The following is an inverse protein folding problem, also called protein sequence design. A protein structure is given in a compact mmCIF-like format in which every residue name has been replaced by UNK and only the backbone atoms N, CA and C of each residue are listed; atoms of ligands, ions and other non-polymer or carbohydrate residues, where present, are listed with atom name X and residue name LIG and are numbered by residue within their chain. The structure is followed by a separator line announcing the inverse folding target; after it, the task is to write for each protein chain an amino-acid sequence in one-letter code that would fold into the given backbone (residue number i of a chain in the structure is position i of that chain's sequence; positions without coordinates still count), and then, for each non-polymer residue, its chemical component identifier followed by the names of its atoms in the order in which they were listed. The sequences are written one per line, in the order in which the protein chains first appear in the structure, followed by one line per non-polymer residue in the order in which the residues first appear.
data_IF_526156018777
#
_entry.id   IF_526156018777
#
_cell.length_a   1.000
_cell.length_b   1.000
_cell.length_c   1.000
_cell.angle_alpha   90.00
_cell.angle_beta   90.00
_cell.angle_gamma   90.00
#
_symmetry.space_group_name_H-M   'P 1'
#
loop_
_entity.id
_entity.type
_entity.pdbx_description
1 polymer ?
#
# COMPACT_ATOMS: atom_id res chain seq x y z
N UNK A 1 23.92 3.50 16.29
CA UNK A 1 23.54 1.61 15.88
C UNK A 1 22.17 1.64 16.40
N UNK A 2 21.98 1.45 17.76
CA UNK A 2 20.93 1.47 18.31
C UNK A 2 19.01 2.05 17.24
N UNK A 3 19.85 3.86 17.13
CA UNK A 3 18.59 4.20 16.47
C UNK A 3 18.35 3.32 15.14
N UNK A 4 19.15 3.14 14.48
CA UNK A 4 19.04 2.27 13.26
C UNK A 4 18.68 1.04 13.14
N UNK A 5 19.10 0.38 13.74
CA UNK A 5 18.33 -0.88 14.24
C UNK A 5 16.49 -1.15 14.81
N UNK A 6 16.52 0.14 15.61
CA UNK A 6 15.07 0.82 15.80
C UNK A 6 13.96 0.89 14.05
N UNK A 7 14.93 1.57 13.78
CA UNK A 7 14.51 2.17 12.11
C UNK A 7 14.02 0.77 11.57
N UNK A 8 14.81 -0.01 11.52
CA UNK A 8 14.61 -1.23 10.25
C UNK A 8 13.62 -2.04 11.41
N UNK A 9 13.55 -2.07 12.43
CA UNK A 9 12.77 -2.95 13.33
C UNK A 9 11.10 -2.36 12.72
N UNK A 10 10.75 -1.05 12.99
CA UNK A 10 9.93 -0.25 12.10
C UNK A 10 9.12 -0.54 10.73
N UNK A 11 10.48 -0.77 10.03
CA UNK A 11 10.49 -1.19 8.62
C UNK A 11 10.26 -2.25 8.23
N UNK A 12 10.47 -3.34 8.84
CA UNK A 12 10.29 -4.82 8.90
C UNK A 12 8.96 -4.46 9.29
N UNK A 13 8.21 -4.96 10.37
CA UNK A 13 7.34 -4.56 10.83
C UNK A 13 6.08 -3.85 10.02
N UNK A 14 6.45 -2.66 9.58
CA UNK A 14 5.32 -1.80 8.60
C UNK A 14 5.00 -3.18 7.71
N UNK A 15 5.95 -3.23 7.01
CA UNK A 15 6.34 -4.40 5.77
C UNK A 15 5.26 -5.34 6.09
N UNK A 16 5.70 -6.27 7.17
CA UNK A 16 4.65 -7.49 7.27
C UNK A 16 3.75 -7.26 7.71
N UNK A 17 3.41 -6.23 8.80
CA UNK A 17 1.70 -5.58 8.42
C UNK A 17 0.87 -5.92 7.34
N UNK A 18 1.36 -5.07 6.41
CA UNK A 18 1.01 -4.50 4.99
C UNK A 18 0.99 -6.19 4.16
N UNK A 19 2.08 -7.31 4.06
CA UNK A 19 2.06 -8.30 3.26
C UNK A 19 1.18 -9.46 3.84
N UNK A 20 0.91 -9.57 4.91
CA UNK A 20 0.41 -10.50 6.02
C UNK A 20 -1.02 -9.50 5.96
N UNK A 21 -1.49 -8.31 6.28
CA UNK A 21 -2.53 -8.39 6.08
C UNK A 21 -3.41 -8.58 4.72
N UNK A 22 -2.80 -8.22 3.26
CA UNK A 22 -2.83 -8.21 1.98
C UNK A 22 -3.16 -9.84 1.86
N UNK A 23 -2.61 -10.57 2.44
CA UNK A 23 -2.36 -12.16 2.35
C UNK A 23 -3.95 -12.61 2.80
N UNK A 24 -4.53 -12.10 3.87
CA UNK A 24 -5.51 -12.18 5.25
C UNK A 24 -6.60 -11.90 4.29
N UNK A 25 -6.95 -10.76 3.48
CA UNK A 25 -7.92 -10.11 2.70
C UNK A 25 -8.05 -10.89 1.53
N UNK A 26 -7.06 -11.21 0.58
CA UNK A 26 -7.16 -12.04 -0.27
C UNK A 26 -7.70 -13.33 -0.42
N UNK A 27 -7.03 -14.16 0.58
CA UNK A 27 -7.96 -15.49 1.31
C UNK A 27 -9.10 -15.31 1.63
N UNK A 28 -9.28 -14.29 2.17
CA UNK A 28 -11.45 -14.06 2.57
C UNK A 28 -11.66 -13.85 1.21
N UNK A 29 -11.25 -13.17 -0.19
CA UNK A 29 -12.20 -13.44 -1.01
C UNK A 29 -12.20 -14.17 -1.80
N UNK A 30 -11.22 -15.26 -1.92
CA UNK A 30 -10.83 -16.12 -3.04
C UNK A 30 -12.21 -16.88 -3.30
N UNK A 31 -12.98 -16.60 -2.07
CA UNK A 31 -14.66 -17.23 -2.10
C UNK A 31 -15.45 -16.37 -2.75
N UNK A 32 -15.36 -15.19 -3.21
CA UNK A 32 -15.98 -14.05 -3.70
C UNK A 32 -15.86 -13.29 -5.47
N UNK A 33 -15.35 -13.95 -5.57
CA UNK A 33 -14.60 -13.50 -7.10
C UNK A 33 -15.53 -13.59 -8.08
N UNK A 34 -16.47 -14.54 -7.88
CA UNK A 34 -17.71 -14.32 -9.06
C UNK A 34 -18.72 -13.45 -8.63
N UNK A 35 -19.06 -13.11 -7.24
CA UNK A 35 -19.93 -11.75 -7.01
C UNK A 35 -19.50 -10.26 -7.39
N UNK A 36 -18.02 -10.09 -7.07
CA UNK A 36 -17.54 -8.46 -7.40
C UNK A 36 -17.22 -8.80 -9.16
N UNK A 37 -17.44 -9.94 -9.57
CA UNK A 37 -17.09 -9.59 -11.04
C UNK A 37 -19.19 -9.34 -11.64
N UNK A 38 -19.94 -9.30 -11.32
CA UNK A 38 -20.94 -9.64 -11.68
C UNK A 38 -21.55 -8.26 -11.61
N UNK A 39 -20.81 -7.26 -10.91
CA UNK A 39 -21.49 -6.32 -10.47
C UNK A 39 -20.79 -5.01 -11.34
N UNK A 40 -19.67 -5.55 -12.21
CA UNK A 40 -18.58 -4.27 -13.08
C UNK A 40 -19.24 -4.52 -14.25
N UNK A 41 -20.25 -5.06 -14.65
CA UNK A 41 -20.20 -5.01 -16.32
C UNK A 41 -21.56 -4.28 -17.23
N UNK A 42 -22.33 -3.66 -16.34
CA UNK A 42 -23.21 -2.67 -17.03
C UNK A 42 -22.79 -1.10 -17.11
N UNK A 43 -22.46 -0.33 -16.16
CA UNK A 43 -22.49 1.00 -16.43
C UNK A 43 -20.58 1.63 -15.84
N UNK A 44 -20.24 2.15 -16.21
CA UNK A 44 -18.79 2.34 -16.16
C UNK A 44 -18.70 3.48 -14.50
N UNK A 45 -19.43 4.02 -13.75
CA UNK A 45 -19.74 4.28 -12.37
C UNK A 45 -19.97 2.97 -11.43
N UNK A 46 -20.58 1.94 -12.29
CA UNK A 46 -20.45 0.56 -10.91
C UNK A 46 -19.25 0.10 -11.40
N UNK A 47 -18.56 0.41 -12.70
CA UNK A 47 -17.05 -0.49 -12.77
C UNK A 47 -15.80 0.51 -12.17
N UNK A 48 -16.25 1.78 -11.46
CA UNK A 48 -15.33 2.83 -10.46
C UNK A 48 -15.77 1.98 -9.39
N UNK A 49 -17.00 2.27 -9.05
CA UNK A 49 -17.20 1.83 -7.38
C UNK A 49 -16.57 0.41 -6.89
N UNK A 50 -16.78 -0.97 -7.99
CA UNK A 50 -15.91 -2.14 -8.44
C UNK A 50 -14.82 -2.03 -8.29
N UNK A 51 -14.17 -1.44 -8.53
CA UNK A 51 -12.66 -0.91 -8.40
C UNK A 51 -12.34 -0.47 -7.31
N UNK A 52 -12.89 0.79 -6.64
CA UNK A 52 -12.49 1.08 -5.29
C UNK A 52 -12.52 0.13 -4.45
N UNK A 53 -13.67 -0.62 -4.48
CA UNK A 53 -13.84 -1.80 -3.34
C UNK A 53 -13.16 -2.69 -3.60
N UNK A 54 -12.89 -3.47 -4.66
CA UNK A 54 -11.55 -4.18 -5.05
C UNK A 54 -9.90 -3.61 -4.70
N UNK A 55 -9.81 -2.56 -4.65
CA UNK A 55 -8.59 -2.04 -4.31
C UNK A 55 -8.32 -2.03 -2.60
N UNK A 56 -9.60 -1.05 -2.03
CA UNK A 56 -9.57 -1.22 -0.46
C UNK A 56 -9.47 -2.86 0.00
N UNK A 57 -10.22 -3.55 -0.62
CA UNK A 57 -10.27 -5.08 -0.05
C UNK A 57 -8.48 -5.60 -0.26
N UNK A 58 -8.86 -6.23 -1.84
CA UNK A 58 -6.94 -6.69 -2.14
C UNK A 58 -5.99 -5.75 -1.79
N UNK A 59 -6.31 -4.86 -1.26
CA UNK A 59 -4.69 -3.66 -1.00
C UNK A 59 -3.50 -3.83 -1.96
N UNK A 60 -4.42 -3.77 -3.45
CA UNK A 60 -3.46 -3.66 -4.47
C UNK A 60 -4.28 -3.68 -5.36
N UNK A 61 -3.62 -2.01 -6.33
CA UNK A 61 -3.90 -1.93 -7.62
C UNK A 61 -3.85 -3.23 -8.66
N UNK A 62 -2.46 -3.58 -8.60
CA UNK A 62 -2.06 -4.43 -9.53
C UNK A 62 -2.52 -5.92 -9.77
N UNK A 63 -2.82 -6.06 -8.44
CA UNK A 63 -4.10 -7.43 -8.23
C UNK A 63 -5.20 -7.31 -9.07
N UNK A 64 -5.77 -6.00 -8.91
CA UNK A 64 -7.36 -5.73 -9.75
C UNK A 64 -7.19 -5.19 -11.31
N UNK A 65 -5.50 -5.02 -10.91
CA UNK A 65 -5.69 -4.65 -13.27
C UNK A 65 -5.21 -6.06 -13.63
N UNK A 66 -4.65 -7.06 -12.94
CA UNK A 66 -4.29 -8.33 -13.79
C UNK A 66 -5.67 -9.28 -13.56
N UNK A 67 -6.10 -8.89 -12.77
CA UNK A 67 -7.55 -9.65 -12.58
C UNK A 67 -8.88 -8.70 -13.96
N UNK A 68 -8.78 -7.58 -14.09
CA UNK A 68 -9.16 -6.83 -14.91
C UNK A 68 -8.98 -7.39 -16.33
N UNK A 69 -7.85 -7.71 -16.86
CA UNK A 69 -7.56 -7.76 -18.06
C UNK A 69 -7.36 -8.83 -18.10
N UNK A 70 -8.31 -10.21 -17.45
CA UNK A 70 -8.13 -11.43 -17.44
C UNK A 70 -9.57 -11.33 -18.26
N UNK A 71 -10.81 -10.60 -17.33
CA UNK A 71 -11.79 -10.42 -17.80
C UNK A 71 -12.18 -10.25 -18.81
N UNK A 72 -11.19 -9.13 -19.87
CA UNK A 72 -11.13 -8.46 -20.96
C UNK A 72 -11.05 -9.54 -21.88
N UNK A 73 -9.99 -10.38 -21.57
CA UNK A 73 -9.35 -11.31 -22.38
C UNK A 73 -10.50 -12.05 -22.67
N UNK A 74 -10.76 -13.06 -21.81
CA UNK A 74 -12.20 -13.54 -21.70
C UNK A 74 -13.56 -13.48 -22.32
N UNK A 75 -13.61 -11.80 -22.72
CA UNK A 75 -14.53 -11.38 -23.10
C UNK A 75 -15.66 -11.10 -22.07
N UNK A 76 -15.18 -11.47 -20.87
CA UNK A 76 -16.33 -10.73 -19.86
C UNK A 76 -16.46 -9.61 -19.46
N UNK A 77 -15.88 -8.84 -19.56
CA UNK A 77 -16.06 -7.33 -19.71
C UNK A 77 -15.50 -6.58 -20.81
N UNK A 78 -16.10 -5.36 -21.04
CA UNK A 78 -15.47 -4.26 -22.42
C UNK A 78 -14.52 -3.64 -21.60
N UNK A 79 -13.81 -3.53 -22.69
CA UNK A 79 -12.58 -2.49 -22.89
C UNK A 79 -13.09 -1.21 -22.38
N UNK A 80 -13.90 -0.27 -22.13
CA UNK A 80 -14.16 0.53 -21.48
C UNK A 80 -15.56 0.32 -19.99
N UNK A 81 -15.59 -0.85 -19.53
CA UNK A 81 -15.45 -0.77 -18.75
C UNK A 81 -14.34 -1.37 -17.74
N UNK A 82 -13.17 -1.47 -18.58
CA UNK A 82 -11.98 -2.44 -17.55
C UNK A 82 -11.34 -0.84 -17.04
N UNK A 83 -11.24 0.02 -17.79
CA UNK A 83 -10.52 1.69 -17.72
C UNK A 83 -11.52 1.82 -16.23
N UNK A 84 -12.78 1.76 -16.04
CA UNK A 84 -13.31 2.18 -14.69
C UNK A 84 -13.16 1.80 -13.92
N UNK A 85 -12.74 0.33 -13.96
CA UNK A 85 -12.44 -0.58 -12.37
C UNK A 85 -10.85 -0.56 -12.50
N UNK A 86 -10.15 0.01 -13.62
CA UNK A 86 -8.46 0.16 -12.96
C UNK A 86 -8.50 1.71 -12.19
N UNK A 87 -9.24 2.66 -12.97
CA UNK A 87 -9.15 3.55 -11.96
C UNK A 87 -9.70 3.84 -10.80
N UNK A 88 -10.95 3.62 -10.56
CA UNK A 88 -11.48 2.96 -9.43
C UNK A 88 -10.40 2.06 -7.91
N UNK A 89 -10.10 0.93 -8.82
CA UNK A 89 -8.64 0.40 -7.99
C UNK A 89 -7.71 1.21 -7.74
N UNK A 90 -6.93 2.58 -8.46
CA UNK A 90 -6.07 3.31 -8.21
C UNK A 90 -6.81 4.62 -7.12
N UNK A 91 -8.12 4.87 -7.28
CA UNK A 91 -8.57 5.75 -5.99
C UNK A 91 -8.73 4.89 -4.59
N UNK A 92 -8.94 3.60 -4.68
CA UNK A 92 -9.38 2.76 -3.93
C UNK A 92 -7.65 2.57 -3.09
N UNK A 93 -6.37 2.02 -3.71
CA UNK A 93 -5.34 2.36 -2.90
C UNK A 93 -4.47 3.38 -2.50
N UNK A 94 -4.95 5.27 -2.80
CA UNK A 94 -4.80 5.91 -2.42
C UNK A 94 -5.67 6.08 -0.99
N UNK A 95 -6.77 5.68 -0.55
CA UNK A 95 -6.92 5.76 0.79
C UNK A 95 -6.17 4.64 1.84
N UNK A 96 -5.70 4.04 1.35
CA UNK A 96 -4.48 3.01 2.19
C UNK A 96 -3.41 3.76 2.74
N UNK A 97 -2.87 4.93 1.96
CA UNK A 97 -1.78 5.80 1.88
C UNK A 97 -2.41 6.99 2.82
N UNK A 98 -3.93 7.32 2.66
CA UNK A 98 -4.93 8.52 3.43
C UNK A 98 -4.83 8.17 4.81
N UNK A 99 -5.52 6.65 4.96
CA UNK A 99 -5.17 5.95 6.20
C UNK A 99 -4.02 6.45 7.15
N UNK A 100 -2.81 6.56 6.75
CA UNK A 100 -1.65 6.78 7.26
C UNK A 100 -1.45 7.90 7.44
N UNK A 101 -1.61 9.07 6.32
CA UNK A 101 -1.68 10.47 6.65
C UNK A 101 -2.95 10.83 7.70
N UNK A 102 -4.23 10.68 8.13
CA UNK A 102 -4.79 10.67 8.98
C UNK A 102 -4.11 10.24 10.27
N UNK A 103 -3.03 9.95 11.16
CA UNK A 103 -2.37 9.80 11.79
C UNK A 103 -3.38 8.85 13.26
N UNK A 104 -3.64 7.78 12.35
CA UNK A 104 -3.98 6.23 12.95
C UNK A 104 -2.54 6.20 13.90
N UNK A 105 -1.61 6.74 13.65
CA UNK A 105 -0.28 6.00 14.62
C UNK A 105 -0.83 5.91 15.94
N UNK A 106 -1.15 7.05 16.50
CA UNK A 106 -1.25 7.04 17.39
C UNK A 106 -2.49 5.86 18.64
N UNK A 107 -3.00 5.71 17.49
CA UNK A 107 -3.90 4.08 18.22
C UNK A 107 -3.59 2.91 18.11
N UNK A 108 -2.25 3.21 17.35
CA UNK A 108 -1.58 1.59 17.03
C UNK A 108 -1.38 1.30 17.99
N UNK A 109 -0.47 1.00 18.86
CA UNK A 109 -1.03 0.28 20.39
C UNK A 109 -2.10 -0.87 20.65
N UNK A 110 -3.14 0.25 20.45
CA UNK A 110 -4.15 -0.29 20.93
C UNK A 110 -4.95 -1.16 19.55
N UNK A 111 -4.40 -0.97 18.65
CA UNK A 111 -5.06 -2.28 17.53
C UNK A 111 -4.09 -3.76 17.73
N UNK A 112 -3.03 -3.24 17.68
CA UNK A 112 -1.92 -4.43 18.07
C UNK A 112 -1.84 -5.23 18.92
N UNK A 113 -2.40 -4.62 20.57
CA UNK A 113 -3.09 -5.22 21.72
C UNK A 113 -4.31 -5.87 21.52
N UNK A 114 -5.27 -5.54 21.06
CA UNK A 114 -6.30 -5.71 20.97
C UNK A 114 -6.37 -6.83 19.68
N UNK A 115 -6.17 -6.92 18.44
CA UNK A 115 -5.69 -7.81 17.24
C UNK A 115 -5.08 -9.20 17.96
N UNK A 116 -3.58 -8.60 18.37
CA UNK A 116 -3.32 -9.92 18.93
C UNK A 116 -3.58 -11.08 19.96
N UNK A 117 -4.39 -10.06 21.16
CA UNK A 117 -5.33 -10.74 22.07
C UNK A 117 -6.64 -11.58 21.53
N UNK A 118 -7.45 -10.98 20.26
CA UNK A 118 -8.66 -11.76 19.53
C UNK A 118 -7.93 -12.63 18.53
N UNK A 119 -6.69 -13.11 18.04
CA UNK A 119 -5.66 -13.74 17.11
C UNK A 119 -5.27 -15.17 17.77
N UNK A 120 -5.09 -14.84 19.18
CA UNK A 120 -4.67 -15.91 19.95
C UNK A 120 -5.58 -16.56 20.41
N UNK A 121 -7.05 -16.12 20.12
CA UNK A 121 -8.29 -17.27 20.51
C UNK A 121 -8.08 -18.12 19.55
N UNK A 122 -8.75 -19.34 19.83
CA UNK A 122 -8.18 -20.89 19.43
C UNK A 122 -9.38 -20.99 18.35
N UNK A 123 -10.46 -20.23 18.14
CA UNK A 123 -11.29 -20.73 16.51
C UNK A 123 -12.25 -19.79 16.55
N UNK A 124 -12.51 -19.89 15.02
CA UNK A 124 -13.47 -18.99 14.29
C UNK A 124 -13.05 -17.61 13.53
N UNK A 125 -14.07 -17.06 13.48
CA UNK A 125 -14.60 -15.60 12.89
C UNK A 125 -13.48 -14.26 13.65
N UNK A 126 -13.11 -14.90 14.28
CA UNK A 126 -13.00 -14.14 15.69
C UNK A 126 -11.09 -14.06 15.61
N UNK A 127 -10.73 -15.25 14.96
CA UNK A 127 -9.42 -14.97 15.22
C UNK A 127 -8.53 -14.67 13.66
N UNK A 128 -9.87 -14.65 12.72
CA UNK A 128 -9.21 -14.26 11.63
C UNK A 128 -9.82 -12.51 11.64
N UNK A 129 -10.85 -11.70 12.36
CA UNK A 129 -10.95 -10.56 12.79
C UNK A 129 -9.55 -9.47 13.18
N UNK A 130 -9.42 -10.14 14.50
CA UNK A 130 -8.20 -10.30 15.81
C UNK A 130 -6.36 -10.47 14.37
N UNK A 131 -6.27 -11.23 13.43
CA UNK A 131 -5.41 -11.44 12.63
C UNK A 131 -5.73 -10.07 11.84
N UNK A 132 -6.47 -9.52 10.97
CA UNK A 132 -6.50 -8.53 10.15
C UNK A 132 -6.06 -7.25 11.14
N UNK A 133 -6.90 -7.04 12.52
CA UNK A 133 -6.80 -5.97 13.10
C UNK A 133 -5.48 -5.69 13.86
N UNK A 134 -4.64 -7.14 13.54
CA UNK A 134 -3.08 -6.97 14.60
C UNK A 134 -2.29 -6.69 13.13
N UNK A 135 -2.21 -7.12 11.78
CA UNK A 135 -1.30 -6.84 11.06
C UNK A 135 -1.82 -5.20 10.27
N UNK A 136 -3.14 -4.54 10.66
CA UNK A 136 -3.62 -3.40 10.36
C UNK A 136 -3.04 -2.30 11.14
N UNK A 137 -3.19 -2.89 12.64
CA UNK A 137 -1.92 -2.12 13.82
C UNK A 137 -0.26 -2.17 13.66
N UNK A 138 -0.20 -3.12 13.31
CA UNK A 138 1.26 -3.44 12.84
C UNK A 138 1.81 -2.34 11.88
N UNK A 139 1.22 -2.03 10.75
CA UNK A 139 1.21 -1.31 10.44
C UNK A 139 1.53 0.22 10.57
N UNK A 140 1.01 0.43 11.01
CA UNK A 140 0.76 2.30 11.92
C UNK A 140 1.80 1.73 13.13
N UNK A 141 1.88 1.30 13.26
CA UNK A 141 3.29 0.65 14.90
C UNK A 141 4.48 0.55 14.01
N UNK A 142 4.73 0.07 12.90
CA UNK A 142 6.04 0.25 12.23
C UNK A 142 5.90 1.48 11.95
N UNK A 143 5.12 2.41 11.24
CA UNK A 143 5.41 3.64 10.94
C UNK A 143 5.52 4.78 11.99
N UNK A 144 5.13 4.45 13.47
CA UNK A 144 5.32 5.50 14.30
C UNK A 144 6.56 4.88 14.99
N UNK A 145 7.16 4.08 14.75
CA UNK A 145 8.95 3.47 15.02
C UNK A 145 9.58 4.29 14.03
N UNK A 146 9.37 4.13 13.03
CA UNK A 146 10.33 5.05 12.05
C UNK A 146 9.72 6.25 12.19
N UNK A 147 8.70 7.00 12.39
CA UNK A 147 8.62 8.38 12.43
C UNK A 147 9.56 8.89 14.27
N UNK A 148 9.08 8.13 14.97
CA UNK A 148 9.95 8.75 16.51
C UNK A 148 11.55 8.21 16.03
N UNK A 149 12.48 7.49 15.38
CA UNK A 149 13.43 7.04 15.01
C UNK A 149 14.20 8.01 13.95
N UNK A 150 13.27 8.47 13.02
CA UNK A 150 13.57 9.47 12.21
C UNK A 150 13.97 11.08 12.83
N UNK A 151 13.15 11.39 13.66
CA UNK A 151 13.19 12.75 14.16
C UNK A 151 14.44 13.35 14.54
N UNK A 152 15.44 12.26 14.82
CA UNK A 152 16.56 12.84 15.51
C UNK A 152 17.89 13.04 14.05
N UNK A 153 17.55 12.27 12.76
CA UNK A 153 17.74 12.21 11.66
C UNK A 153 18.05 14.02 11.09
N UNK A 154 16.65 14.46 11.26
CA UNK A 154 17.30 15.80 10.90
C UNK A 154 18.47 16.68 11.64
N UNK A 155 18.97 16.37 12.41
CA UNK A 155 20.00 16.85 12.81
C UNK A 155 21.72 16.02 12.26
N UNK A 156 21.70 15.11 12.10
CA UNK A 156 22.84 14.05 10.96
C UNK A 156 23.34 15.13 9.67
N UNK A 157 24.32 14.70 10.02
CA UNK A 157 25.13 15.97 8.64
C UNK A 157 24.70 15.10 7.60
N UNK A 158 25.05 13.57 7.23
CA UNK A 158 24.85 12.73 6.22
C UNK A 158 23.59 13.09 5.81
N UNK A 159 22.27 13.39 6.50
CA UNK A 159 20.83 13.11 6.01
C UNK A 159 20.83 14.58 5.66
N UNK A 160 21.26 15.60 5.80
CA UNK A 160 21.35 16.94 5.13
C UNK A 160 22.06 17.02 4.17
N UNK A 161 23.46 16.57 4.20
CA UNK A 161 24.12 16.76 2.52
C UNK A 161 23.44 15.64 1.49
N UNK A 162 22.85 14.52 1.98
CA UNK A 162 22.19 13.86 0.78
C UNK A 162 20.72 14.24 0.19
N UNK A 163 19.68 14.94 1.43
CA UNK A 163 18.97 15.55 0.96
C UNK A 163 18.88 16.81 0.21
N UNK A 164 19.91 17.75 0.54
CA UNK A 164 20.43 18.67 -0.24
C UNK A 164 21.21 18.30 -1.65
N UNK A 165 20.95 17.13 -1.94
CA UNK A 165 21.99 17.14 -3.39
C UNK A 165 20.68 16.16 -4.12
N UNK A 166 19.60 15.37 -2.80
CA UNK A 166 18.13 14.84 -3.79
C UNK A 166 17.78 15.91 -4.70
N UNK A 167 17.51 17.56 -4.90
CA UNK A 167 16.92 18.32 -5.64
C UNK A 167 16.66 17.74 -7.13
N UNK A 168 17.73 16.62 -7.62
CA UNK A 168 17.35 16.41 -8.78
C UNK A 168 15.76 15.09 -9.08
N UNK A 169 15.02 15.79 -10.24
CA UNK A 169 13.91 14.75 -9.84
C UNK A 169 13.89 13.24 -10.23
N UNK A 170 14.53 13.52 -11.50
CA UNK A 170 14.92 12.03 -12.07
C UNK A 170 15.14 11.01 -11.20
N UNK A 171 16.33 11.30 -9.90
CA UNK A 171 16.50 10.58 -9.21
C UNK A 171 15.65 9.91 -8.32
N UNK A 172 15.00 10.95 -7.94
CA UNK A 172 13.43 10.62 -7.03
C UNK A 172 12.45 9.71 -7.98
N UNK A 173 12.60 9.78 -9.29
CA UNK A 173 11.69 9.20 -10.03
C UNK A 173 12.07 7.86 -10.12
N UNK A 174 13.70 7.80 -10.25
CA UNK A 174 14.08 6.31 -10.44
C UNK A 174 14.39 5.34 -8.89
N UNK A 175 14.72 6.28 -8.10
CA UNK A 175 14.38 5.39 -6.61
C UNK A 175 13.09 5.22 -6.57
N UNK A 176 12.04 5.99 -6.67
CA UNK A 176 10.74 5.70 -6.42
C UNK A 176 10.23 4.22 -7.51
N UNK A 177 11.11 4.36 -8.68
CA UNK A 177 10.59 3.23 -9.49
C UNK A 177 11.06 1.74 -8.78
N UNK A 178 12.58 1.47 -8.63
CA UNK A 178 13.32 0.68 -7.99
C UNK A 178 12.98 0.23 -6.62
N UNK A 179 12.41 0.67 -5.87
CA UNK A 179 12.11 0.27 -4.32
C UNK A 179 10.28 -0.30 -4.69
N UNK A 180 9.68 0.58 -5.68
CA UNK A 180 8.30 -0.10 -5.92
C UNK A 180 8.77 -1.17 -6.82
N UNK A 181 9.68 -1.28 -7.48
CA UNK A 181 9.59 -2.90 -8.30
C UNK A 181 10.14 -4.22 -7.20
N UNK A 182 11.09 -3.55 -6.41
CA UNK A 182 11.46 -4.45 -5.08
C UNK A 182 10.17 -5.60 -4.21
N UNK A 183 9.13 -4.24 -4.16
CA UNK A 183 8.46 -4.26 -2.62
C UNK A 183 7.28 -5.19 -3.67
N UNK A 184 7.03 -4.51 -4.53
CA UNK A 184 5.66 -4.72 -5.50
C UNK A 184 4.41 -3.90 -5.54
N UNK A 185 4.32 -3.09 -4.66
CA UNK A 185 3.64 -2.29 -3.96
C UNK A 185 4.04 -0.96 -3.88
N UNK A 186 3.38 0.25 -4.66
CA UNK A 186 3.69 1.66 -4.20
C UNK A 186 3.24 2.34 -3.12
N UNK A 187 2.29 1.66 -2.31
CA UNK A 187 1.53 2.17 -1.50
C UNK A 187 2.75 2.41 -0.36
N UNK A 188 3.82 1.20 0.07
CA UNK A 188 4.54 0.77 0.57
C UNK A 188 5.96 2.24 0.57
N UNK A 189 6.09 2.75 -0.39
CA UNK A 189 7.48 4.13 -0.44
C UNK A 189 6.64 4.90 -0.09
N UNK A 190 5.44 5.26 -0.46
CA UNK A 190 4.64 6.54 -0.16
C UNK A 190 4.26 6.70 0.77
N UNK A 191 3.87 5.51 1.93
CA UNK A 191 3.57 5.87 2.77
C UNK A 191 4.39 6.60 4.26
N UNK A 192 5.84 5.56 3.79
CA UNK A 192 6.86 6.25 4.14
C UNK A 192 7.37 7.27 3.77
N UNK A 193 7.11 7.46 2.60
CA UNK A 193 7.60 8.99 2.30
C UNK A 193 6.37 10.11 2.85
N UNK A 194 5.39 9.53 3.07
CA UNK A 194 4.59 10.47 3.42
C UNK A 194 4.51 10.78 5.47
N UNK A 195 4.96 9.80 5.74
CA UNK A 195 5.64 10.05 7.11
C UNK A 195 6.76 10.36 7.97
N UNK A 196 7.81 10.32 6.36
CA UNK A 196 9.06 11.28 7.04
C UNK A 196 8.49 12.79 6.35
N UNK A 197 7.74 12.87 5.46
CA UNK A 197 6.91 14.44 5.32
C UNK A 197 6.11 15.29 6.18
N UNK A 198 5.70 14.57 6.77
CA UNK A 198 4.80 14.84 8.31
C UNK A 198 6.34 15.29 9.59
N UNK A 199 6.93 14.60 9.63
CA UNK A 199 8.48 14.95 10.26
C UNK A 199 9.21 16.10 9.28
N UNK A 200 8.81 16.85 8.61
CA UNK A 200 9.79 17.79 7.49
C UNK A 200 10.79 17.56 7.35
N UNK A 201 11.20 15.80 6.86
CA UNK A 201 12.10 15.58 6.42
C UNK A 201 12.40 15.54 5.15
N UNK A 202 11.16 15.30 4.31
CA UNK A 202 11.08 15.30 3.41
C UNK A 202 10.11 16.45 2.63
N UNK A 203 10.45 17.89 1.57
CA UNK A 203 10.28 18.46 0.68
C UNK A 203 8.74 17.94 -0.19
N UNK A 204 7.85 18.56 -0.55
CA UNK A 204 7.37 18.42 -1.32
C UNK A 204 8.30 17.98 -3.49
N UNK A 205 8.83 18.55 -3.30
CA UNK A 205 9.64 19.09 -4.16
C UNK A 205 10.47 17.55 -4.42
N UNK A 206 10.93 16.85 -3.21
CA UNK A 206 11.68 15.76 -3.10
C UNK A 206 10.36 14.48 -3.34
N UNK A 207 9.72 14.62 -2.74
CA UNK A 207 8.35 13.45 -2.59
C UNK A 207 7.86 13.30 -3.68
N UNK A 208 7.19 14.36 -4.53
CA UNK A 208 6.50 13.88 -5.82
C UNK A 208 7.19 13.31 -6.90
N UNK A 209 8.62 13.28 -7.28
CA UNK A 209 9.15 12.48 -8.15
C UNK A 209 9.30 11.23 -7.22
N UNK A 210 9.54 10.82 -6.45
CA UNK A 210 9.27 9.62 -5.84
C UNK A 210 7.60 9.19 -5.84
N UNK A 211 6.86 9.43 -5.97
CA UNK A 211 5.39 9.57 -5.85
C UNK A 211 5.16 8.50 -7.12
N UNK A 212 5.86 9.79 -8.30
CA UNK A 212 5.56 9.27 -9.78
C UNK A 212 6.09 7.88 -9.78
N UNK A 213 7.46 8.21 -9.30
CA UNK A 213 8.55 7.06 -9.36
C UNK A 213 8.16 5.44 -8.96
N UNK A 214 7.02 5.21 -7.85
CA UNK A 214 6.46 4.75 -7.34
C UNK A 214 4.92 4.03 -8.07
N UNK A 215 4.25 4.97 -8.72
CA UNK A 215 2.99 4.59 -9.14
C UNK A 215 3.53 3.89 -10.69
N UNK A 216 4.82 4.41 -11.47
CA UNK A 216 5.47 3.70 -12.19
C UNK A 216 5.77 2.42 -12.28
N UNK A 217 6.96 2.34 -11.12
CA UNK A 217 6.90 0.78 -10.88
C UNK A 217 6.24 -0.26 -10.49
N UNK A 218 5.04 -0.21 -10.07
CA UNK A 218 3.96 -0.52 -10.39
C UNK A 218 3.02 -1.45 -11.56
N UNK A 219 3.37 -0.30 -12.58
CA UNK A 219 2.87 -0.69 -13.71
C UNK A 219 3.68 -1.71 -14.85
N UNK A 220 4.60 -1.93 -14.10
CA UNK A 220 5.52 -3.16 -14.70
C UNK A 220 4.74 -4.19 -14.77
N UNK A 221 3.97 -4.46 -13.42
CA UNK A 221 2.83 -5.54 -13.15
C UNK A 221 1.70 -6.16 -13.89
N UNK A 222 1.31 -4.69 -14.18
CA UNK A 222 -0.04 -4.80 -15.56
C UNK A 222 0.92 -5.10 -16.93
N UNK A 223 2.06 -4.57 -17.25
CA UNK A 223 2.13 -4.72 -18.73
C UNK A 223 2.89 -6.16 -19.12
N UNK A 224 3.21 -6.95 -17.71
CA UNK A 224 3.42 -8.11 -17.63
C UNK A 224 2.15 -9.36 -17.75
N UNK A 225 0.97 -8.59 -16.74
CA UNK A 225 -0.07 -9.34 -17.03
C UNK A 225 -0.58 -9.39 -18.35
N UNK A 226 -0.73 -8.58 -19.29
CA UNK A 226 -0.72 -8.15 -20.61
C UNK A 226 -0.10 -9.10 -21.35
N UNK A 227 0.96 -9.44 -21.45
CA UNK A 227 1.63 -10.61 -22.69
C UNK A 227 1.36 -12.04 -22.40
N UNK A 228 0.62 -12.33 -20.97
CA UNK A 228 0.39 -13.63 -20.84
C UNK A 228 -0.90 -13.50 -20.96
N UNK A 229 -2.09 -12.51 -21.18
CA UNK A 229 -3.57 -12.63 -21.50
C UNK A 229 -4.00 -12.74 -22.94
#
# INVERSE_FOLDING_TARGET
MKEVLIAASGIILFLVGMIRLSSVVRRLMNARIKELVKYAVDKPFYGLLTGVASAIVFQSSSASTALTIGLVSAGLISFYSSLAIILGADIGTTLTVQFVIWRFTEFSPLFVSIGGLLWLTRRGRWKTAGEMIFYFGLIFFGLEIISQTAAPLKQSPVFVHYFTQAKNPLFGLGLGIVVTAIVHASAIPISILAVLAQQDLVGLENAIPVVLGANIGTTVTALLAGTVA
#
